data_IF_031417618546
#
_entry.id   IF_031417618546
#
_cell.length_a   1.000
_cell.length_b   1.000
_cell.length_c   1.000
_cell.angle_alpha   90.00
_cell.angle_beta   90.00
_cell.angle_gamma   90.00
#
_symmetry.space_group_name_H-M   'P 1'
#
loop_
_entity.id
_entity.type
_entity.pdbx_description
1 polymer ?
#
# COMPACT_ATOMS: atom_id res chain seq x y z
N UNK A 1 -0.88 8.49 9.94
CA UNK A 1 -1.70 7.92 8.94
C UNK A 1 -1.17 8.63 7.55
N UNK A 2 -0.91 7.87 6.74
CA UNK A 2 0.25 8.96 5.34
C UNK A 2 -0.84 8.63 4.50
N UNK A 3 -0.77 9.72 3.30
CA UNK A 3 -1.93 9.41 2.37
C UNK A 3 -0.62 10.71 1.33
N UNK A 4 -0.96 9.89 0.25
CA UNK A 4 -0.30 10.65 -1.19
C UNK A 4 -1.12 10.25 -2.52
N UNK A 5 -0.76 11.40 -3.06
CA UNK A 5 -1.67 11.41 -4.58
C UNK A 5 -0.60 11.20 -5.59
N UNK A 6 -0.84 9.97 -6.50
CA UNK A 6 -0.22 9.24 -7.72
C UNK A 6 -0.31 10.86 -8.77
N UNK A 7 0.12 10.32 -9.96
CA UNK A 7 0.51 11.05 -11.13
C UNK A 7 -1.19 11.11 -11.84
N UNK A 8 -2.11 10.16 -11.64
CA UNK A 8 -3.04 9.51 -12.15
C UNK A 8 -4.10 10.75 -11.49
N UNK A 9 -3.64 11.29 -10.34
CA UNK A 9 -4.46 11.98 -9.50
C UNK A 9 -5.40 10.81 -8.50
N UNK A 10 -5.17 9.67 -8.54
CA UNK A 10 -5.76 9.13 -7.27
C UNK A 10 -4.87 9.18 -5.91
N UNK A 11 -6.27 9.20 -4.96
CA UNK A 11 -5.79 9.76 -3.60
C UNK A 11 -5.34 8.18 -2.84
N UNK A 12 -4.18 7.53 -2.46
CA UNK A 12 -4.21 6.31 -1.51
C UNK A 12 -3.83 6.62 -0.27
N UNK A 13 -4.43 6.34 0.49
CA UNK A 13 -4.42 6.36 2.21
C UNK A 13 -3.89 5.18 2.28
N UNK A 14 -2.67 5.26 3.73
CA UNK A 14 -2.44 4.16 4.55
C UNK A 14 -2.83 4.01 5.64
N UNK A 15 -3.37 2.73 5.91
CA UNK A 15 -4.23 2.33 6.87
C UNK A 15 -3.23 1.57 7.78
N UNK A 16 -3.16 0.90 9.19
CA UNK A 16 -2.37 -0.15 9.73
C UNK A 16 -2.64 -1.49 8.95
N UNK A 17 -3.64 -1.72 8.96
CA UNK A 17 -4.58 -2.97 8.22
C UNK A 17 -4.69 -2.96 6.76
N UNK A 18 -4.77 -2.18 5.68
CA UNK A 18 -4.94 -1.64 4.39
C UNK A 18 -4.67 -0.54 4.18
N UNK A 19 -4.58 -0.71 2.80
CA UNK A 19 -4.13 0.35 1.65
C UNK A 19 -5.34 0.98 1.03
N UNK A 20 -6.01 1.94 1.13
CA UNK A 20 -7.01 2.34 0.47
C UNK A 20 -6.75 3.30 -0.79
N UNK A 21 -7.82 3.13 -1.61
CA UNK A 21 -7.49 3.65 -3.03
C UNK A 21 -9.10 4.72 -3.61
N UNK A 22 -8.74 6.01 -3.68
CA UNK A 22 -9.91 7.04 -3.89
C UNK A 22 -9.44 7.44 -5.75
N UNK A 23 -10.62 7.67 -6.34
CA UNK A 23 -10.72 8.36 -7.72
C UNK A 23 -9.73 9.36 -7.52
N UNK A 24 -10.31 10.73 -6.33
CA UNK A 24 -9.57 11.92 -6.22
C UNK A 24 -9.93 12.35 -4.57
N UNK A 25 -9.55 13.45 -5.12
CA UNK A 25 -9.81 14.11 -3.19
C UNK A 25 -11.60 14.37 -2.61
N UNK A 26 -12.14 14.73 -3.68
CA UNK A 26 -13.80 14.45 -3.46
C UNK A 26 -14.44 13.30 -3.06
N UNK A 27 -13.57 11.99 -3.75
CA UNK A 27 -14.35 10.93 -3.49
C UNK A 27 -14.79 10.30 -2.04
N UNK A 28 -16.39 10.25 -1.56
CA UNK A 28 -16.63 9.67 -0.24
C UNK A 28 -15.80 8.40 -0.07
N UNK A 29 -16.15 7.09 -1.07
CA UNK A 29 -15.91 5.46 -1.04
C UNK A 29 -14.46 5.58 -1.80
N UNK A 30 -13.81 4.37 -1.26
CA UNK A 30 -12.61 4.08 -2.05
C UNK A 30 -12.95 2.80 -2.98
N UNK A 31 -12.36 3.26 -4.42
CA UNK A 31 -13.07 2.42 -5.24
C UNK A 31 -12.20 0.41 -5.05
N UNK A 32 -11.22 0.71 -4.54
CA UNK A 32 -9.98 -0.37 -3.74
C UNK A 32 -9.36 -0.20 -2.59
N UNK A 33 -8.99 -1.54 -2.17
CA UNK A 33 -8.54 -1.59 -0.98
C UNK A 33 -7.61 -2.95 -1.02
N UNK A 34 -6.43 -2.45 -0.70
CA UNK A 34 -5.25 -3.59 -0.26
C UNK A 34 -5.24 -4.05 0.46
N UNK A 35 -6.11 -5.23 1.35
CA UNK A 35 -5.50 -5.72 2.65
C UNK A 35 -3.68 -6.28 2.67
N UNK A 36 -3.77 -6.56 3.77
CA UNK A 36 -2.39 -7.63 4.18
C UNK A 36 -2.63 -8.70 3.73
N UNK A 37 -1.64 -8.98 2.28
CA UNK A 37 -1.80 -10.13 1.56
C UNK A 37 -1.65 -11.91 2.85
N UNK A 38 -2.48 -12.59 1.99
CA UNK A 38 -2.86 -13.73 2.68
C UNK A 38 -1.22 -14.74 3.64
N UNK A 39 -0.21 -14.50 2.41
CA UNK A 39 1.03 -15.12 2.18
C UNK A 39 1.48 -14.87 3.06
N UNK A 40 1.32 -13.04 3.76
CA UNK A 40 1.90 -12.58 4.63
C UNK A 40 0.91 -12.71 6.27
N UNK A 41 0.28 -12.99 6.37
CA UNK A 41 -0.50 -12.55 7.66
C UNK A 41 0.07 -13.84 8.37
N UNK A 42 0.72 -14.31 8.44
CA UNK A 42 1.41 -15.41 9.67
C UNK A 42 2.63 -14.03 10.25
N UNK A 43 2.93 -12.87 9.50
CA UNK A 43 4.19 -12.55 9.95
C UNK A 43 3.61 -11.03 9.48
N UNK A 44 3.76 -10.89 8.98
CA UNK A 44 2.60 -9.37 9.13
C UNK A 44 1.99 -8.82 9.89
N UNK A 45 2.54 -7.72 10.66
CA UNK A 45 1.61 -6.85 11.64
C UNK A 45 1.08 -5.63 10.99
N UNK A 46 1.78 -4.73 10.47
CA UNK A 46 1.09 -3.47 9.87
C UNK A 46 1.68 -3.19 8.67
N UNK A 47 0.93 -2.21 7.76
CA UNK A 47 1.88 -1.35 6.84
C UNK A 47 1.78 -0.06 7.78
N UNK A 48 3.02 0.73 7.73
CA UNK A 48 3.51 1.55 8.37
C UNK A 48 3.61 2.91 7.63
N UNK A 49 4.10 2.78 6.17
CA UNK A 49 4.80 3.70 5.28
C UNK A 49 3.92 3.35 3.82
N UNK A 50 3.58 4.29 2.75
CA UNK A 50 3.57 4.63 1.58
C UNK A 50 4.86 5.57 0.65
N UNK A 51 5.02 4.70 -0.36
CA UNK A 51 6.18 5.36 -1.05
C UNK A 51 5.77 5.84 -2.50
N UNK A 52 6.54 6.37 -3.25
CA UNK A 52 5.92 7.03 -4.61
C UNK A 52 7.89 7.23 -5.20
N UNK A 53 7.80 5.95 -5.09
CA UNK A 53 9.31 6.10 -6.07
C UNK A 53 9.87 5.78 -7.60
N UNK A 54 9.87 6.20 -8.35
CA UNK A 54 9.89 6.68 -9.76
C UNK A 54 8.68 6.50 -10.58
N UNK A 55 7.35 7.13 -10.03
CA UNK A 55 5.92 6.52 -10.57
C UNK A 55 5.76 5.35 -10.13
N UNK A 56 6.46 5.04 -9.44
CA UNK A 56 5.97 3.12 -9.09
C UNK A 56 5.48 3.31 -7.27
N UNK A 57 4.44 3.44 -7.13
CA UNK A 57 3.64 3.24 -6.20
C UNK A 57 4.13 1.93 -4.81
N UNK A 58 4.58 2.48 -3.49
CA UNK A 58 4.68 0.84 -2.66
C UNK A 58 4.39 1.07 -1.68
N UNK A 59 4.02 0.38 -0.89
CA UNK A 59 3.14 -0.20 0.32
C UNK A 59 4.54 -0.36 1.41
N UNK A 60 5.03 0.10 2.40
CA UNK A 60 5.82 -0.76 3.26
C UNK A 60 4.88 -1.23 4.68
N UNK A 61 4.88 -2.80 4.71
CA UNK A 61 5.00 -3.38 5.54
C UNK A 61 5.61 -4.29 6.66
N UNK A 62 5.16 -3.98 7.65
CA UNK A 62 5.70 -4.21 9.05
C UNK A 62 6.35 -5.72 9.19
N UNK A 63 6.84 -6.66 9.43
CA UNK A 63 6.72 -7.80 9.81
C UNK A 63 7.27 -8.04 11.31
N UNK A 64 7.01 -9.49 11.29
CA UNK A 64 7.42 -9.88 12.54
C UNK A 64 8.96 -10.30 12.68
N UNK A 65 9.88 -9.67 12.88
CA UNK A 65 11.20 -9.73 12.60
C UNK A 65 12.19 -8.81 12.52
N UNK A 66 13.49 -8.75 11.76
CA UNK A 66 14.03 -7.62 11.50
C UNK A 66 14.13 -7.06 10.07
N UNK A 67 13.58 -8.11 9.19
CA UNK A 67 12.87 -7.66 7.54
C UNK A 67 11.88 -7.01 7.59
N UNK A 68 11.17 -6.05 6.78
CA UNK A 68 10.01 -5.84 6.35
C UNK A 68 9.86 -6.14 4.88
N UNK A 69 8.52 -5.82 4.11
CA UNK A 69 8.58 -6.05 3.02
C UNK A 69 8.11 -5.22 2.19
N UNK A 70 8.43 -4.50 1.27
CA UNK A 70 8.07 -3.42 0.16
C UNK A 70 6.88 -4.23 -0.76
N UNK A 71 5.66 -4.14 -0.78
CA UNK A 71 4.72 -4.49 -1.37
C UNK A 71 4.48 -3.18 -2.91
N UNK A 72 4.76 -4.02 -4.37
CA UNK A 72 4.64 -3.07 -5.49
C UNK A 72 2.98 -3.02 -5.48
N UNK A 73 2.40 -1.79 -5.89
CA UNK A 73 0.82 -1.55 -6.00
C UNK A 73 0.60 -1.09 -7.37
N UNK A 74 -0.23 -1.93 -8.29
CA UNK A 74 -0.85 -1.07 -9.39
C UNK A 74 -2.22 -0.24 -9.01
N UNK A 75 -1.89 1.62 -9.00
CA UNK A 75 -3.00 2.41 -8.42
C UNK A 75 -4.21 2.27 -8.76
N UNK A 76 -4.12 2.11 -10.66
CA UNK A 76 -5.31 1.52 -11.23
C UNK A 76 -6.53 0.80 -10.09
N UNK A 77 -6.15 -0.52 -10.30
CA UNK A 77 -6.50 -1.63 -9.61
C UNK A 77 -6.37 -1.71 -7.91
N UNK A 78 -5.80 -1.22 -7.42
CA UNK A 78 -5.29 -1.28 -5.93
C UNK A 78 -4.51 -2.96 -5.77
N UNK A 79 -4.41 -3.30 -6.79
CA UNK A 79 -3.29 -4.71 -6.95
C UNK A 79 -2.01 -5.35 -6.51
N UNK A 80 -1.83 -5.83 -5.49
CA UNK A 80 -0.09 -6.36 -5.30
C UNK A 80 0.06 -6.99 -6.58
N UNK A 81 0.85 -6.03 -7.47
CA UNK A 81 1.91 -6.52 -8.31
C UNK A 81 3.03 -7.22 -8.49
N UNK A 82 3.76 -7.40 -7.45
CA UNK A 82 5.10 -7.35 -6.51
C UNK A 82 5.42 -7.15 -5.39
N UNK A 83 6.56 -7.82 -4.66
CA UNK A 83 7.18 -7.73 -2.90
C UNK A 83 8.39 -7.76 -3.30
N UNK A 84 9.24 -7.50 -2.33
CA UNK A 84 10.53 -8.00 -1.83
C UNK A 84 10.73 -7.44 -0.65
N UNK A 85 11.83 -8.49 -0.03
CA UNK A 85 11.90 -8.24 1.38
C UNK A 85 13.14 -7.06 1.94
N UNK A 86 13.15 -6.15 2.41
CA UNK A 86 14.23 -5.17 2.90
C UNK A 86 14.58 -5.10 3.99
N UNK A 87 14.85 -4.61 4.72
CA UNK A 87 16.05 -3.97 6.17
C UNK A 87 15.89 -2.90 6.78
#
# INVERSE_FOLDING_TARGET
>A
MKELTTQTGIIVKCRKTAIEFFQNAQSADSFSALKIPKEFQGIAVEFYDLILENDHLAALLGCRGNDDIAIQIDEVTGTMTGWHWFK
#
